data_IF_667476078727
#
_entry.id   IF_667476078727
#
_cell.length_a   1.000
_cell.length_b   1.000
_cell.length_c   1.000
_cell.angle_alpha   90.00
_cell.angle_beta   90.00
_cell.angle_gamma   90.00
#
_symmetry.space_group_name_H-M   'P 1'
#
loop_
_entity.id
_entity.type
_entity.pdbx_description
1 polymer ?
#
# COMPACT_ATOMS: atom_id res chain seq x y z
N UNK A 1 16.14 8.77 16.96
CA UNK A 1 15.77 7.26 16.79
C UNK A 1 15.12 6.61 16.28
N UNK A 2 15.12 5.62 15.33
CA UNK A 2 14.29 5.23 14.14
C UNK A 2 13.05 4.31 14.13
N UNK A 3 12.69 4.05 15.81
CA UNK A 3 11.79 2.98 16.31
C UNK A 3 11.93 1.52 15.91
N UNK A 4 13.37 1.35 15.32
CA UNK A 4 13.62 0.01 15.19
C UNK A 4 14.58 -1.09 15.94
N UNK A 5 14.39 -2.27 16.16
CA UNK A 5 15.70 -2.70 16.63
C UNK A 5 17.25 -2.27 16.23
N UNK A 6 18.22 -2.53 16.60
CA UNK A 6 19.33 -2.42 16.79
C UNK A 6 19.96 -2.85 15.48
N UNK A 7 19.66 -4.44 15.39
CA UNK A 7 20.11 -5.43 14.17
C UNK A 7 19.72 -4.89 12.89
N UNK A 8 18.80 -3.84 12.64
CA UNK A 8 18.07 -3.29 11.49
C UNK A 8 19.27 -2.62 10.77
N UNK A 9 19.24 -2.54 9.57
CA UNK A 9 20.18 -2.40 8.94
C UNK A 9 20.16 -1.63 7.27
N UNK A 10 18.37 -2.04 7.37
CA UNK A 10 17.95 -2.10 5.82
C UNK A 10 16.65 -1.82 5.79
N UNK A 11 15.79 -1.60 5.29
CA UNK A 11 14.53 -0.79 5.02
C UNK A 11 13.84 -1.59 3.68
N UNK A 12 12.65 -1.93 3.53
CA UNK A 12 11.86 -2.88 2.54
C UNK A 12 10.63 -1.85 2.82
N UNK A 13 10.18 -1.15 2.06
CA UNK A 13 8.94 -0.39 2.03
C UNK A 13 7.98 -0.94 0.97
N UNK A 14 7.05 -0.85 1.39
CA UNK A 14 5.86 -1.21 -0.04
C UNK A 14 5.75 0.02 -0.05
N UNK A 15 4.81 0.28 -1.30
CA UNK A 15 4.78 1.12 -2.27
C UNK A 15 3.08 2.34 -1.84
N UNK A 16 2.17 1.47 -2.50
CA UNK A 16 0.75 1.83 -2.38
C UNK A 16 0.33 1.43 -0.63
N UNK A 17 -0.21 2.80 -0.08
CA UNK A 17 -0.78 2.97 1.07
C UNK A 17 0.36 3.04 2.18
N UNK A 18 1.81 2.87 1.59
CA UNK A 18 2.89 3.31 2.69
C UNK A 18 3.96 4.31 2.31
N UNK A 19 4.33 4.62 1.22
CA UNK A 19 5.43 5.57 0.76
C UNK A 19 3.98 6.46 0.09
N UNK A 20 3.04 5.86 -0.98
CA UNK A 20 2.09 6.66 -1.78
C UNK A 20 0.86 6.55 -1.47
N UNK A 21 0.10 7.17 -2.04
CA UNK A 21 -1.80 8.04 -2.08
C UNK A 21 -2.01 6.91 -3.35
N UNK A 22 -1.37 6.22 -3.80
CA UNK A 22 -2.05 5.77 -5.52
C UNK A 22 -3.18 5.28 -5.31
N UNK A 23 -3.66 4.67 -4.43
CA UNK A 23 -5.13 3.83 -4.69
C UNK A 23 -6.03 5.16 -5.11
N UNK A 24 -6.02 6.28 -5.37
CA UNK A 24 -7.10 7.21 -5.53
C UNK A 24 -6.68 7.37 -6.75
N UNK A 25 -5.58 7.49 -7.42
CA UNK A 25 -4.65 7.43 -8.98
C UNK A 25 -5.45 6.11 -9.40
N UNK A 26 -5.31 5.22 -9.14
CA UNK A 26 -6.25 3.81 -9.68
C UNK A 26 -7.39 3.91 -9.72
N UNK A 27 -8.27 4.25 -8.70
CA UNK A 27 -9.81 4.72 -8.50
C UNK A 27 -10.24 5.25 -9.46
N UNK A 28 -9.16 6.45 -9.79
CA UNK A 28 -9.54 7.47 -10.66
C UNK A 28 -9.80 6.70 -12.82
N UNK A 29 -8.39 6.43 -12.63
CA UNK A 29 -8.46 5.18 -13.79
C UNK A 29 -9.53 4.34 -14.05
N UNK A 30 -10.03 3.54 -13.22
CA UNK A 30 -10.27 2.92 -13.38
C UNK A 30 -12.31 3.00 -13.48
N UNK A 31 -12.75 4.15 -12.68
CA UNK A 31 -13.94 5.02 -13.16
C UNK A 31 -13.78 5.58 -14.76
N UNK A 32 -12.80 5.84 -15.07
CA UNK A 32 -12.51 6.50 -16.65
C UNK A 32 -12.71 5.28 -17.59
N UNK A 33 -11.75 4.07 -17.26
CA UNK A 33 -12.22 2.83 -18.10
C UNK A 33 -13.33 2.43 -17.82
N UNK A 34 -14.04 2.27 -17.17
CA UNK A 34 -15.19 1.41 -16.74
C UNK A 34 -16.43 2.31 -17.36
N UNK A 35 -16.32 3.49 -17.11
CA UNK A 35 -17.17 4.66 -17.86
C UNK A 35 -17.45 4.38 -19.21
N UNK A 36 -16.29 4.94 -19.76
CA UNK A 36 -15.92 4.51 -21.13
C UNK A 36 -16.54 3.31 -21.73
N UNK A 37 -16.68 2.67 -21.60
CA UNK A 37 -16.28 0.94 -21.80
C UNK A 37 -18.43 0.82 -22.06
N UNK A 38 -18.69 1.18 -20.66
CA UNK A 38 -20.39 1.09 -20.52
C UNK A 38 -21.12 2.48 -21.18
N UNK A 39 -20.44 3.38 -21.33
CA UNK A 39 -21.30 4.52 -22.60
C UNK A 39 -21.48 3.55 -23.55
N UNK A 40 -20.08 3.28 -24.07
CA UNK A 40 -19.91 2.56 -25.59
C UNK A 40 -20.77 1.01 -26.03
N UNK A 41 -21.07 0.56 -24.95
CA UNK A 41 -21.75 -0.64 -24.82
C UNK A 41 -23.49 -0.17 -24.87
N UNK A 42 -23.57 0.81 -23.71
CA UNK A 42 -24.90 0.89 -23.55
C UNK A 42 -25.61 1.86 -25.10
N UNK A 43 -24.39 2.93 -25.50
CA UNK A 43 -24.93 3.05 -27.01
C UNK A 43 -25.09 2.17 -28.53
N UNK A 44 -24.54 1.13 -27.94
CA UNK A 44 -24.33 0.08 -29.30
C UNK A 44 -25.51 -0.80 -28.96
N UNK A 45 -26.04 -1.07 -28.07
CA UNK A 45 -26.63 -2.19 -27.06
C UNK A 45 -28.07 -1.79 -26.82
N UNK A 46 -28.35 -0.58 -26.43
CA UNK A 46 -29.67 -0.04 -25.96
C UNK A 46 -29.72 -0.04 -24.55
N UNK A 47 -28.94 -0.77 -24.00
CA UNK A 47 -29.08 -1.15 -22.11
C UNK A 47 -28.08 0.18 -21.33
N UNK A 48 -29.32 0.34 -20.31
CA UNK A 48 -29.12 1.34 -19.67
C UNK A 48 -28.08 1.54 -19.17
N UNK A 49 -27.14 2.88 -19.42
CA UNK A 49 -25.85 3.27 -18.73
C UNK A 49 -25.76 3.34 -17.27
N UNK A 50 -24.95 2.66 -16.23
CA UNK A 50 -24.84 2.32 -14.86
C UNK A 50 -23.44 3.00 -14.67
N UNK A 51 -23.53 3.88 -14.01
CA UNK A 51 -21.85 4.39 -14.24
C UNK A 51 -20.94 3.48 -13.16
N UNK A 52 -20.22 3.55 -12.80
CA UNK A 52 -18.68 2.78 -12.22
C UNK A 52 -19.10 3.45 -10.86
N UNK A 53 -19.12 3.13 -9.61
CA UNK A 53 -19.14 3.68 -8.53
C UNK A 53 -17.51 3.86 -7.40
N UNK A 54 -16.85 4.69 -7.28
CA UNK A 54 -15.66 4.77 -7.13
C UNK A 54 -15.99 4.98 -5.44
N UNK A 55 -16.69 4.53 -4.91
CA UNK A 55 -16.37 3.66 -3.50
C UNK A 55 -16.84 2.60 -3.70
N UNK A 56 -18.84 1.84 -3.71
CA UNK A 56 -18.87 0.64 -3.66
C UNK A 56 -18.13 -0.30 -4.49
N UNK A 57 -18.16 -0.03 -6.07
CA UNK A 57 -17.49 -0.92 -7.07
C UNK A 57 -16.08 -1.12 -6.88
N UNK A 58 -15.18 0.03 -6.15
CA UNK A 58 -13.92 -0.72 -5.99
C UNK A 58 -13.75 -1.33 -4.99
N UNK A 59 -13.84 -1.00 -3.71
CA UNK A 59 -13.84 -1.73 -2.51
C UNK A 59 -14.48 -2.76 -3.01
N UNK A 60 -15.23 -3.41 -3.28
CA UNK A 60 -16.07 -4.67 -3.32
C UNK A 60 -15.32 -5.45 -4.79
N UNK A 61 -14.92 -4.88 -5.98
CA UNK A 61 -14.50 -5.89 -7.18
C UNK A 61 -13.17 -5.82 -7.36
N UNK A 62 -12.42 -4.11 -7.34
CA UNK A 62 -10.93 -3.87 -7.94
C UNK A 62 -10.24 -3.78 -6.61
N UNK A 63 -10.34 -3.51 -6.10
CA UNK A 63 -9.07 -2.81 -5.08
C UNK A 63 -8.83 -4.20 -4.68
N UNK A 64 -7.04 -4.00 -4.22
CA UNK A 64 -6.35 -5.59 -4.51
C UNK A 64 -6.25 -6.47 -4.57
N UNK A 65 -6.93 -6.50 -6.24
CA UNK A 65 -7.18 -7.25 -6.98
C UNK A 65 -5.91 -7.41 -8.20
N UNK A 66 -5.65 -8.44 -8.70
CA UNK A 66 -5.12 -8.42 -10.23
C UNK A 66 -5.51 -7.65 -11.30
N UNK A 67 -4.95 -6.87 -12.12
CA UNK A 67 -5.99 -5.75 -12.82
C UNK A 67 -6.79 -6.68 -13.76
N UNK A 68 -6.60 -8.10 -14.29
CA UNK A 68 -7.61 -8.78 -15.23
C UNK A 68 -8.89 -9.08 -14.14
N UNK A 69 -8.62 -9.77 -13.08
CA UNK A 69 -9.76 -9.66 -12.22
C UNK A 69 -10.47 -8.62 -11.67
N UNK A 70 -9.94 -7.89 -11.58
CA UNK A 70 -10.69 -6.58 -11.49
C UNK A 70 -11.90 -6.01 -12.44
N UNK A 71 -11.09 -6.50 -13.50
CA UNK A 71 -12.20 -6.39 -14.59
C UNK A 71 -13.07 -7.42 -15.00
N UNK A 72 -12.52 -8.76 -14.34
CA UNK A 72 -13.41 -9.58 -14.78
C UNK A 72 -14.93 -9.78 -13.60
N UNK A 73 -14.67 -9.26 -12.52
CA UNK A 73 -15.26 -9.59 -11.22
C UNK A 73 -16.20 -7.96 -11.28
N UNK A 74 -15.66 -6.80 -11.82
CA UNK A 74 -16.53 -5.70 -12.04
C UNK A 74 -17.70 -6.21 -12.90
N UNK A 75 -17.09 -6.53 -14.15
CA UNK A 75 -18.23 -6.82 -14.87
C UNK A 75 -19.39 -7.82 -14.94
N UNK A 76 -18.63 -8.66 -14.22
CA UNK A 76 -19.54 -9.95 -14.22
C UNK A 76 -20.77 -9.15 -12.99
N UNK A 77 -20.41 -7.95 -12.23
CA UNK A 77 -21.11 -7.30 -11.19
C UNK A 77 -22.71 -7.02 -12.33
N UNK A 78 -22.61 -6.39 -13.71
CA UNK A 78 -22.77 -5.62 -14.20
C UNK A 78 -23.77 -6.80 -15.41
N UNK A 79 -23.59 -8.56 -15.21
CA UNK A 79 -24.19 -9.65 -16.13
C UNK A 79 -23.21 -9.59 -17.12
N UNK A 80 -21.98 -9.02 -17.76
CA UNK A 80 -21.30 -8.54 -18.76
C UNK A 80 -20.08 -9.50 -18.55
N UNK A 81 -19.75 -10.54 -19.39
CA UNK A 81 -18.48 -11.55 -19.90
C UNK A 81 -17.92 -11.11 -20.87
N UNK A 82 -16.52 -10.68 -21.08
CA UNK A 82 -15.62 -10.40 -22.23
C UNK A 82 -15.06 -11.88 -22.29
N UNK A 83 -14.51 -12.02 -23.35
CA UNK A 83 -13.54 -12.91 -23.52
C UNK A 83 -12.27 -12.83 -22.67
N UNK A 84 -11.28 -13.58 -22.18
CA UNK A 84 -10.14 -13.12 -21.63
C UNK A 84 -9.08 -12.52 -22.36
N UNK A 85 -9.32 -12.79 -23.62
CA UNK A 85 -7.86 -11.95 -24.37
C UNK A 85 -6.31 -12.83 -23.92
N UNK A 86 -5.61 -12.43 -24.91
CA UNK A 86 -4.48 -12.37 -24.72
C UNK A 86 -3.61 -11.24 -23.80
N UNK A 87 -2.65 -11.35 -23.06
CA UNK A 87 -2.36 -10.47 -22.22
C UNK A 87 -1.69 -9.26 -22.74
N UNK A 88 -0.93 -9.50 -24.11
CA UNK A 88 -0.43 -8.29 -24.96
C UNK A 88 -1.30 -7.62 -25.71
N UNK A 89 -2.75 -8.17 -25.58
CA UNK A 89 -3.90 -7.88 -26.04
C UNK A 89 -3.97 -5.58 -26.36
N UNK A 90 -4.34 -4.99 -27.36
CA UNK A 90 -3.81 -3.68 -27.38
C UNK A 90 -5.47 -2.95 -26.36
N UNK A 91 -5.08 -2.08 -25.81
CA UNK A 91 -6.12 -1.08 -25.10
C UNK A 91 -6.88 -0.88 -25.75
N UNK A 92 -7.45 -1.04 -27.44
CA UNK A 92 -9.01 -0.89 -27.77
C UNK A 92 -9.61 -2.03 -27.97
N UNK A 93 -9.47 -3.34 -27.66
CA UNK A 93 -9.60 -4.63 -28.09
C UNK A 93 -10.80 -4.59 -26.34
N UNK A 94 -11.82 -4.86 -26.71
CA UNK A 94 -12.76 -5.41 -25.58
C UNK A 94 -12.53 -6.60 -25.05
N UNK A 95 -11.64 -7.42 -24.71
CA UNK A 95 -11.27 -8.61 -24.02
C UNK A 95 -10.32 -8.12 -22.39
N UNK A 96 -10.69 -9.24 -21.54
CA UNK A 96 -10.44 -8.50 -20.03
C UNK A 96 -8.95 -8.27 -20.18
N UNK A 97 -8.26 -8.74 -20.98
CA UNK A 97 -6.45 -8.01 -21.05
C UNK A 97 -6.88 -6.74 -21.86
N UNK A 98 -7.66 -6.63 -22.60
CA UNK A 98 -7.42 -5.32 -23.74
C UNK A 98 -8.22 -4.02 -22.50
N UNK A 99 -9.58 -4.40 -21.36
CA UNK A 99 -10.03 -3.66 -20.79
C UNK A 99 -8.53 -2.86 -19.53
N UNK A 100 -8.09 -3.95 -19.34
CA UNK A 100 -7.13 -4.13 -18.37
C UNK A 100 -5.89 -2.89 -18.52
N UNK A 101 -5.39 -3.75 -19.90
CA UNK A 101 -4.71 -2.89 -20.58
C UNK A 101 -4.32 -0.61 -20.71
N UNK A 102 -6.34 -1.02 -21.32
CA UNK A 102 -6.29 0.41 -21.56
C UNK A 102 -6.38 1.14 -20.13
N UNK A 103 -6.92 0.60 -19.32
CA UNK A 103 -6.68 1.58 -16.97
C UNK A 103 -5.41 1.47 -17.58
N UNK A 104 -4.46 0.68 -17.70
CA UNK A 104 -3.17 0.82 -17.46
C UNK A 104 -2.26 2.55 -18.52
N UNK A 105 -2.98 2.38 -19.58
CA UNK A 105 -2.42 3.89 -20.05
C UNK A 105 -2.94 4.93 -19.54
N UNK A 106 -4.12 5.00 -19.21
CA UNK A 106 -4.85 5.89 -18.59
C UNK A 106 -4.37 5.88 -16.87
N UNK A 107 -3.82 5.06 -16.52
CA UNK A 107 -3.22 5.36 -15.17
C UNK A 107 -1.87 5.80 -15.12
N UNK A 108 -1.14 5.88 -16.12
CA UNK A 108 -0.20 5.84 -16.48
C UNK A 108 0.22 7.35 -17.25
N UNK A 109 -0.86 7.69 -18.05
CA UNK A 109 -0.99 9.24 -18.23
C UNK A 109 -1.57 10.19 -17.30
N UNK A 110 -1.97 9.89 -15.79
CA UNK A 110 -2.49 10.48 -14.74
C UNK A 110 -1.22 10.68 -13.86
N UNK A 111 -0.39 9.49 -13.67
CA UNK A 111 0.82 9.57 -12.99
C UNK A 111 1.76 10.50 -13.41
N UNK A 112 1.44 10.81 -14.79
CA UNK A 112 2.98 11.70 -15.51
C UNK A 112 1.67 12.77 -15.14
N UNK A 113 1.01 13.16 -15.37
CA UNK A 113 0.25 14.99 -15.78
C UNK A 113 -0.12 15.20 -14.45
N UNK A 114 -0.66 14.68 -13.67
CA UNK A 114 -1.63 14.82 -12.21
C UNK A 114 -0.39 14.57 -11.10
N UNK A 115 0.52 13.43 -11.30
CA UNK A 115 1.74 13.23 -10.41
C UNK A 115 1.03 12.00 -9.16
N UNK A 116 1.65 11.94 -7.95
CA UNK A 116 1.73 10.85 -7.24
C UNK A 116 2.05 11.79 -6.11
N UNK A 117 0.99 11.90 -4.93
CA UNK A 117 0.74 12.37 -3.50
C UNK A 117 1.70 11.29 -2.57
N UNK A 118 2.72 11.41 -2.14
CA UNK A 118 3.35 10.60 -0.92
C UNK A 118 2.80 11.24 -0.09
N UNK A 119 3.14 10.42 0.91
CA UNK A 119 2.52 10.42 2.68
C UNK A 119 3.89 11.32 3.04
N UNK A 120 3.93 12.78 3.50
CA UNK A 120 4.66 13.00 3.87
C UNK A 120 5.52 12.70 5.35
N UNK A 121 5.12 12.08 6.31
CA UNK A 121 5.67 11.11 7.31
C UNK A 121 6.64 10.33 6.82
N UNK A 122 6.25 9.28 5.99
CA UNK A 122 7.05 8.19 5.01
C UNK A 122 8.15 9.13 4.34
N UNK A 123 8.08 10.12 3.98
CA UNK A 123 9.02 10.80 3.32
C UNK A 123 10.29 11.17 4.11
N UNK A 124 9.52 12.06 5.88
CA UNK A 124 10.42 12.16 6.48
C UNK A 124 11.27 11.37 7.14
N UNK A 125 10.47 9.81 7.07
CA UNK A 125 11.21 8.30 7.71
C UNK A 125 11.90 7.92 6.48
N UNK A 126 12.27 7.86 5.15
CA UNK A 126 13.32 7.88 4.25
C UNK A 126 14.23 9.04 4.39
N UNK A 127 14.34 10.26 4.54
CA UNK A 127 15.01 10.69 5.35
C UNK A 127 15.71 10.54 6.21
N UNK A 128 15.28 9.77 7.18
CA UNK A 128 15.60 10.00 8.29
C UNK A 128 16.41 8.61 8.37
N UNK A 129 15.95 7.59 7.34
CA UNK A 129 16.64 6.03 7.43
C UNK A 129 17.90 6.27 6.63
N UNK A 130 18.05 7.11 5.84
CA UNK A 130 18.93 7.68 5.01
C UNK A 130 20.06 8.40 5.75
N UNK A 131 20.07 9.39 6.35
CA UNK A 131 20.86 10.00 7.86
C UNK A 131 21.17 8.74 8.42
N UNK A 132 20.49 8.11 8.59
CA UNK A 132 21.35 6.75 9.88
C UNK A 132 21.77 5.47 9.16
N UNK A 133 22.15 5.61 7.62
CA UNK A 133 22.71 4.78 6.99
C UNK A 133 22.42 3.44 6.54
N UNK A 134 20.70 3.91 6.65
CA UNK A 134 20.12 2.55 6.27
C UNK A 134 19.93 2.25 5.06
N UNK A 135 20.34 1.12 4.58
CA UNK A 135 19.85 0.72 2.61
C UNK A 135 18.31 1.03 2.88
N UNK A 136 17.86 1.38 1.92
CA UNK A 136 16.59 1.75 1.42
C UNK A 136 15.82 0.85 0.28
N UNK A 137 15.13 -0.28 -0.46
CA UNK A 137 13.93 -0.44 -1.27
C UNK A 137 12.98 -0.20 -0.96
N UNK A 138 12.22 0.01 -2.04
CA UNK A 138 10.60 -0.25 -3.01
C UNK A 138 10.17 -1.98 -3.05
N UNK A 139 9.20 -2.18 -2.59
CA UNK A 139 9.04 -3.77 -2.53
C UNK A 139 6.91 -3.46 -3.38
N UNK A 140 6.68 -3.60 -4.23
CA UNK A 140 5.56 -3.70 -5.05
C UNK A 140 5.26 -4.76 -5.69
N UNK A 141 3.98 -5.05 -5.74
CA UNK A 141 3.15 -5.90 -7.00
C UNK A 141 3.01 -5.60 -8.47
N UNK A 142 2.84 -3.72 -8.06
CA UNK A 142 2.33 -3.29 -9.35
C UNK A 142 3.89 -3.14 -10.40
N UNK A 143 3.38 -3.28 -11.61
CA UNK A 143 4.64 -3.25 -13.01
C UNK A 143 5.01 -2.24 -13.21
N UNK A 144 4.06 -0.74 -12.65
CA UNK A 144 4.39 0.95 -12.95
C UNK A 144 5.13 1.38 -11.83
N UNK A 145 5.75 0.57 -10.57
CA UNK A 145 6.22 0.89 -9.70
C UNK A 145 7.97 2.23 -10.05
N UNK A 146 8.18 1.62 -11.01
CA UNK A 146 9.14 2.32 -11.11
C UNK A 146 8.40 4.28 -11.77
N UNK A 147 7.31 4.16 -12.38
CA UNK A 147 6.56 5.56 -12.65
C UNK A 147 6.18 6.41 -11.16
N UNK A 148 5.28 6.00 -10.18
CA UNK A 148 5.18 6.12 -9.33
C UNK A 148 5.82 6.50 -8.33
N UNK A 149 7.17 6.04 -7.97
CA UNK A 149 8.10 6.51 -7.28
C UNK A 149 9.04 7.56 -8.08
N UNK A 150 9.08 7.90 -9.14
CA UNK A 150 9.80 9.21 -10.09
C UNK A 150 8.48 10.35 -9.67
N UNK A 151 7.43 10.25 -10.32
CA UNK A 151 6.19 10.98 -10.32
C UNK A 151 6.26 11.62 -8.71
N UNK A 152 6.47 10.82 -7.65
CA UNK A 152 6.44 10.80 -6.05
C UNK A 152 7.37 12.24 -5.96
N UNK A 153 8.62 11.96 -6.59
CA UNK A 153 10.14 12.28 -6.14
C UNK A 153 11.07 11.94 -5.48
N UNK A 154 10.51 10.39 -5.36
CA UNK A 154 10.77 9.19 -4.22
C UNK A 154 12.19 8.72 -5.06
N UNK A 155 12.71 9.11 -5.99
CA UNK A 155 14.29 8.33 -6.66
C UNK A 155 15.69 8.53 -5.91
N UNK A 156 15.73 9.69 -5.41
CA UNK A 156 16.95 9.76 -4.89
C UNK A 156 16.73 9.16 -3.28
N UNK A 157 15.82 8.88 -2.70
CA UNK A 157 15.54 7.99 -1.62
C UNK A 157 15.66 6.46 -1.24
N UNK A 158 15.65 6.25 -2.85
CA UNK A 158 15.38 4.49 -3.02
C UNK A 158 16.86 4.17 -4.08
N UNK A 159 17.21 2.91 -3.48
CA UNK A 159 18.55 2.66 -3.55
C UNK A 159 18.19 0.90 -4.76
N UNK A 160 16.75 0.46 -4.47
CA UNK A 160 16.61 -0.40 -5.11
C UNK A 160 14.83 -0.66 -5.20
N UNK A 161 14.77 -1.20 -6.21
CA UNK A 161 13.24 -1.69 -6.53
C UNK A 161 12.86 -3.03 -7.06
N UNK A 162 11.81 -3.78 -6.31
CA UNK A 162 11.72 -5.16 -6.81
C UNK A 162 9.96 -4.77 -7.17
N UNK A 163 9.86 -5.00 -8.28
CA UNK A 163 8.27 -4.53 -8.69
C UNK A 163 7.87 -5.81 -9.56
N UNK A 164 6.42 -5.51 -9.81
CA UNK A 164 5.77 -6.37 -10.59
C UNK A 164 6.19 -7.21 -12.39
N UNK A 165 7.24 -6.10 -12.99
CA UNK A 165 8.15 -6.65 -13.96
C UNK A 165 9.39 -7.39 -13.36
N UNK A 166 9.53 -7.00 -12.08
CA UNK A 166 11.10 -7.85 -11.34
C UNK A 166 10.33 -9.18 -11.21
N UNK A 167 9.11 -9.17 -10.77
CA UNK A 167 8.59 -10.62 -9.67
C UNK A 167 8.38 -11.76 -10.82
N UNK A 168 7.10 -11.16 -12.19
CA UNK A 168 7.44 -11.66 -13.60
C UNK A 168 8.65 -11.71 -13.41
N UNK A 169 9.61 -11.58 -14.29
CA UNK A 169 10.75 -11.90 -15.08
C UNK A 169 11.63 -13.01 -14.10
N UNK A 170 11.27 -13.15 -12.98
CA UNK A 170 12.10 -13.81 -12.04
C UNK A 170 11.38 -15.66 -11.24
N UNK A 171 9.90 -15.47 -11.78
CA UNK A 171 9.04 -15.82 -10.86
C UNK A 171 8.86 -15.74 -9.88
N UNK A 172 8.87 -14.79 -8.84
CA UNK A 172 8.35 -14.40 -7.68
C UNK A 172 7.33 -14.62 -7.41
N UNK A 173 6.82 -15.31 -6.41
CA UNK A 173 5.31 -15.31 -5.96
C UNK A 173 5.09 -14.38 -5.29
N UNK A 174 3.95 -13.80 -5.31
CA UNK A 174 3.24 -12.25 -5.00
C UNK A 174 3.27 -12.45 -3.64
N UNK A 175 2.85 -11.46 -2.50
CA UNK A 175 2.32 -11.69 -1.23
C UNK A 175 1.04 -12.53 -1.02
N UNK A 176 1.08 -13.56 -0.15
CA UNK A 176 1.27 -13.20 1.23
C UNK A 176 2.92 -14.00 1.17
N UNK A 177 3.74 -14.55 -0.07
CA UNK A 177 4.69 -15.14 -0.24
C UNK A 177 6.08 -14.50 -0.18
N UNK A 178 6.74 -14.39 0.80
CA UNK A 178 7.81 -13.56 0.95
C UNK A 178 8.99 -13.37 -0.01
N UNK A 179 8.47 -13.69 -1.11
CA UNK A 179 9.74 -13.39 -2.23
C UNK A 179 10.28 -12.46 -2.77
N UNK A 180 9.47 -11.57 -2.96
CA UNK A 180 9.59 -10.29 -3.56
C UNK A 180 10.44 -9.41 -2.42
N UNK A 181 9.74 -9.49 -0.88
CA UNK A 181 10.79 -9.04 0.07
C UNK A 181 12.14 -9.90 0.11
N UNK A 182 12.19 -11.10 -0.08
CA UNK A 182 13.60 -11.45 -0.21
C UNK A 182 14.32 -11.14 -1.43
N UNK A 183 13.90 -10.39 -2.33
CA UNK A 183 14.97 -10.41 -3.26
C UNK A 183 14.88 -8.96 -3.34
N UNK A 184 14.23 -8.10 -2.21
CA UNK A 184 14.52 -6.87 -1.83
C UNK A 184 16.15 -6.44 -0.99
N UNK A 185 15.51 -7.65 -0.22
CA UNK A 185 16.71 -7.79 0.93
C UNK A 185 18.02 -8.55 -0.11
N UNK A 186 17.94 -9.23 -0.59
CA UNK A 186 19.08 -9.45 -1.47
C UNK A 186 19.74 -7.99 -2.69
N UNK A 187 19.05 -7.60 -3.47
CA UNK A 187 19.30 -6.36 -3.91
C UNK A 187 20.08 -5.45 -2.87
N UNK A 188 19.44 -5.38 -1.59
CA UNK A 188 20.59 -4.63 -0.74
C UNK A 188 21.67 -4.83 -0.03
N UNK A 189 21.87 -5.98 -0.47
CA UNK A 189 22.81 -7.38 -0.12
C UNK A 189 22.63 -7.58 1.69
N UNK A 190 21.61 -7.97 2.14
CA UNK A 190 21.45 -7.73 3.62
C UNK A 190 20.81 -8.72 3.60
N UNK A 191 20.93 -9.58 4.92
CA UNK A 191 20.59 -10.96 5.20
C UNK A 191 18.29 -10.42 5.38
N UNK A 192 17.57 -11.70 5.80
CA UNK A 192 16.33 -11.43 5.57
C UNK A 192 16.19 -10.82 7.18
N UNK A 193 16.93 -11.48 8.64
CA UNK A 193 16.97 -10.89 9.61
C UNK A 193 17.51 -9.33 10.33
N UNK A 194 18.25 -9.13 9.10
CA UNK A 194 18.67 -7.49 9.23
C UNK A 194 17.80 -6.20 8.35
N UNK A 195 16.81 -7.02 7.68
CA UNK A 195 15.96 -5.96 6.99
C UNK A 195 14.52 -5.56 8.24
N UNK A 196 13.83 -4.61 7.71
CA UNK A 196 12.63 -4.23 8.37
C UNK A 196 12.02 -3.95 6.79
N UNK A 197 10.46 -4.54 7.28
CA UNK A 197 9.56 -5.04 6.11
C UNK A 197 8.62 -3.70 6.17
N UNK A 198 7.94 -2.51 5.86
CA UNK A 198 7.03 -1.59 5.66
C UNK A 198 5.75 -1.66 4.55
N UNK A 199 4.50 -2.42 5.82
CA UNK A 199 3.60 -2.80 4.80
C UNK A 199 1.77 -2.36 5.45
N UNK A 200 0.81 -1.95 5.01
CA UNK A 200 -0.58 -1.19 5.15
C UNK A 200 -1.38 -2.52 4.81
N UNK A 201 -0.92 -3.24 4.22
CA UNK A 201 -2.06 -5.03 4.06
C UNK A 201 -1.43 -5.94 4.64
N UNK A 202 -2.49 -7.04 4.91
CA UNK A 202 -1.97 -8.25 5.57
C UNK A 202 -1.74 -9.02 5.07
N UNK A 203 -1.84 -9.12 3.71
CA UNK A 203 -1.13 -10.25 3.11
C UNK A 203 0.88 -9.88 2.83
N UNK A 204 0.83 -8.44 2.80
CA UNK A 204 2.50 -7.93 2.75
C UNK A 204 2.88 -8.17 4.35
N UNK A 205 1.78 -7.71 5.39
CA UNK A 205 2.76 -7.91 6.59
C UNK A 205 2.71 -9.70 7.07
N UNK A 206 1.90 -10.35 6.32
CA UNK A 206 2.17 -11.78 6.59
C UNK A 206 3.45 -12.55 5.47
N UNK A 207 3.48 -11.82 4.33
CA UNK A 207 4.74 -12.35 3.40
C UNK A 207 6.44 -11.55 5.04
N UNK A 208 6.66 -10.28 5.24
CA UNK A 208 7.29 -9.86 5.89
C UNK A 208 7.64 -11.07 7.16
N UNK A 209 6.52 -11.62 7.99
CA UNK A 209 6.66 -12.78 8.72
C UNK A 209 7.24 -14.14 8.39
N UNK A 210 6.73 -13.95 7.16
CA UNK A 210 7.03 -15.68 6.79
C UNK A 210 8.27 -14.84 5.48
N UNK A 211 9.21 -14.32 5.86
CA UNK A 211 10.41 -14.08 5.36
C UNK A 211 11.49 -14.42 6.32
N UNK A 212 10.84 -14.51 7.71
CA UNK A 212 11.58 -14.46 8.73
C UNK A 212 12.80 -12.74 8.60
N UNK A 213 11.69 -11.90 8.04
CA UNK A 213 12.51 -10.30 8.21
C UNK A 213 12.43 -9.89 9.68
N UNK A 214 13.69 -9.27 10.36
CA UNK A 214 14.07 -8.84 11.39
C UNK A 214 13.15 -7.79 12.34
N UNK A 215 11.87 -7.04 11.30
CA UNK A 215 11.26 -6.61 12.15
C UNK A 215 10.03 -6.43 11.04
N UNK A 216 8.62 -6.13 11.43
CA UNK A 216 7.63 -5.86 10.35
C UNK A 216 6.71 -4.91 11.21
N UNK A 217 7.12 -3.59 10.39
CA UNK A 217 6.25 -2.45 10.68
C UNK A 217 4.74 -2.67 9.67
N UNK A 218 3.25 -2.71 10.35
CA UNK A 218 2.19 -2.38 9.88
C UNK A 218 1.86 -0.65 9.82
N UNK A 219 1.44 -0.41 8.80
CA UNK A 219 0.74 1.13 8.42
C UNK A 219 -0.51 0.90 8.76
N UNK A 220 -1.51 1.15 9.73
CA UNK A 220 -2.69 1.20 9.30
C UNK A 220 -3.43 2.74 8.80
N UNK A 221 -3.69 2.45 7.57
CA UNK A 221 -4.30 3.51 6.93
C UNK A 221 -6.12 3.02 6.63
N UNK A 222 -6.43 1.75 7.45
CA UNK A 222 -8.04 1.35 7.14
C UNK A 222 -8.55 1.49 8.26
N UNK A 223 -8.03 1.47 9.36
CA UNK A 223 -8.24 1.30 11.07
C UNK A 223 -8.07 -0.70 11.15
N UNK A 224 -7.48 -1.00 10.50
CA UNK A 224 -7.26 -2.21 10.61
C UNK A 224 -5.73 -2.80 11.45
N UNK A 225 -5.61 -2.48 12.27
CA UNK A 225 -4.35 -2.17 13.55
C UNK A 225 -4.61 -3.61 13.99
N UNK A 226 -5.50 -4.42 14.47
CA UNK A 226 -5.39 -5.36 15.25
C UNK A 226 -5.09 -6.58 13.91
N UNK A 227 -5.53 -6.51 12.81
CA UNK A 227 -5.83 -7.60 11.98
C UNK A 227 -4.24 -7.50 11.51
N UNK A 228 -3.38 -6.21 11.16
CA UNK A 228 -1.90 -6.57 10.90
C UNK A 228 -1.07 -7.32 12.04
N UNK A 229 -1.61 -6.42 13.36
CA UNK A 229 -0.65 -7.69 14.36
C UNK A 229 -0.78 -9.37 14.54
N UNK A 230 -2.25 -9.20 13.98
CA UNK A 230 -2.64 -10.97 13.92
C UNK A 230 -1.38 -11.76 12.62
N UNK A 231 -1.80 -10.89 11.63
CA UNK A 231 -0.86 -11.24 10.80
C UNK A 231 0.67 -10.88 11.00
N UNK A 232 1.05 -10.62 11.93
CA UNK A 232 2.50 -10.86 12.02
C UNK A 232 3.60 -9.86 12.34
N UNK A 233 2.74 -8.53 12.18
CA UNK A 233 3.49 -6.95 12.34
C UNK A 233 3.92 -6.59 14.15
N UNK A 234 4.90 -6.43 13.86
CA UNK A 234 5.88 -6.61 15.20
C UNK A 234 5.01 -4.93 16.16
N UNK A 235 4.72 -3.86 15.36
CA UNK A 235 4.29 -3.00 15.73
C UNK A 235 3.20 -2.01 14.53
N UNK A 236 2.62 -1.75 14.78
CA UNK A 236 1.57 -0.37 13.85
C UNK A 236 1.69 0.61 14.30
N UNK A 237 1.34 1.35 13.58
CA UNK A 237 1.53 2.67 13.46
C UNK A 237 0.34 3.21 12.28
N UNK A 238 -0.22 4.51 12.57
CA UNK A 238 -1.11 5.03 11.35
C UNK A 238 -0.20 5.76 10.83
N UNK A 239 1.05 6.05 10.53
CA UNK A 239 2.04 7.37 10.05
C UNK A 239 3.79 6.94 10.74
N UNK A 240 4.38 6.64 9.04
CA UNK A 240 5.82 6.30 9.89
C UNK A 240 6.47 7.27 10.59
N UNK A 241 6.08 8.67 10.69
CA UNK A 241 6.16 9.55 11.63
C UNK A 241 6.53 9.59 13.12
N UNK A 242 5.78 8.58 13.62
CA UNK A 242 5.55 8.07 15.29
C UNK A 242 6.63 7.46 15.61
N UNK A 243 7.63 6.96 14.03
CA UNK A 243 8.64 5.87 14.13
C UNK A 243 10.33 6.95 15.37
N UNK A 244 9.72 8.41 14.44
CA UNK A 244 10.75 8.92 14.87
C UNK A 244 11.08 9.79 16.21
N UNK A 245 9.83 9.53 17.07
CA UNK A 245 9.51 10.49 18.26
C UNK A 245 10.11 9.31 19.84
N UNK A 246 10.49 7.99 18.99
CA UNK A 246 10.47 7.34 20.89
C UNK A 246 11.64 7.58 21.51
N UNK A 247 11.57 8.51 22.44
CA UNK A 247 11.64 7.94 23.57
C UNK A 247 10.40 7.45 24.70
N UNK A 248 10.54 6.36 25.46
CA UNK A 248 9.30 5.34 25.69
C UNK A 248 8.08 5.94 26.27
N UNK A 249 7.34 4.78 25.87
CA UNK A 249 5.50 5.08 26.50
C UNK A 249 5.05 3.79 27.04
N UNK A 250 5.47 3.38 27.95
CA UNK A 250 4.71 1.81 28.64
C UNK A 250 3.67 2.31 28.72
N UNK A 251 2.63 1.24 28.05
CA UNK A 251 1.34 1.35 28.48
C UNK A 251 0.51 1.38 29.69
N UNK A 252 1.49 0.95 30.47
CA UNK A 252 1.24 0.29 31.97
C UNK A 252 0.81 1.42 33.08
N UNK A 253 1.53 2.39 33.01
CA UNK A 253 1.31 3.87 34.26
C UNK A 253 -0.09 4.46 33.60
N UNK A 254 -1.15 3.69 34.07
CA UNK A 254 -2.38 4.31 34.66
C UNK A 254 -3.37 3.50 36.05
N UNK A 255 -2.44 3.57 36.35
CA UNK A 255 -3.34 3.38 37.77
C UNK A 255 -2.34 3.00 39.02
N UNK A 256 -3.62 3.45 39.98
CA UNK A 256 -2.52 4.02 41.37
C UNK A 256 -2.50 4.99 41.54
N UNK A 257 -2.87 6.50 42.13
CA UNK A 257 -4.04 6.50 43.62
C UNK A 257 -4.53 8.26 43.89
N UNK A 258 -5.14 8.21 44.32
CA UNK A 258 -5.50 8.01 45.85
C UNK A 258 -6.83 8.43 45.91
N UNK A 259 -7.89 8.26 47.09
CA UNK A 259 -8.91 8.45 47.75
C UNK A 259 -8.08 9.04 48.89
N UNK A 260 -8.94 9.86 49.51
CA UNK A 260 -8.91 10.66 50.90
C UNK A 260 -7.93 12.27 50.69
N UNK A 261 -8.45 13.36 51.65
CA UNK A 261 -9.15 13.05 52.58
C UNK A 261 -10.23 14.58 52.50
N UNK A 262 -11.49 14.79 53.09
CA UNK A 262 -12.29 16.02 53.26
C UNK A 262 -11.65 16.08 54.97
N UNK A 263 -11.55 17.63 55.11
CA UNK A 263 -11.76 17.57 55.93
C UNK A 263 -12.03 18.94 56.28
N UNK A 264 -13.61 19.53 57.06
CA UNK A 264 -14.30 20.82 57.37
C UNK A 264 -14.02 22.17 57.71
N UNK A 265 -14.05 22.98 57.43
CA UNK A 265 -14.83 24.19 58.03
C UNK A 265 -13.82 25.68 58.07
N UNK A 266 -14.22 26.79 58.84
CA UNK A 266 -15.34 27.23 58.64
C UNK A 266 -16.24 28.52 58.10
N UNK A 267 -17.43 28.64 57.59
CA UNK A 267 -18.17 29.99 57.33
C UNK A 267 -17.54 31.29 58.13
N UNK A 268 -17.84 32.22 57.13
CA UNK A 268 -17.71 33.81 57.79
C UNK A 268 -18.59 34.27 56.17
N UNK A 269 -19.75 34.92 57.27
CA UNK A 269 -20.59 35.73 56.44
C UNK A 269 -20.11 37.05 55.44
N UNK A 270 -20.87 37.09 54.44
CA UNK A 270 -21.54 38.56 54.21
C UNK A 270 -21.64 39.00 52.83
#
# INVERSE_FOLDING_TARGET
>A
MLGLPAHVTACLFDLDGVLTQTARVHNAAWAETFDDFLRRRAAATGEPFRPYDPGDDYNRYVDGRPRADGVRTFLASRNITLPEGDPDDPPTLDTVNGVGNRKNVILLQRIHADGVLPYQGSVDYLHAARAAGLRRAVVSASANAADVVAAAGLEPLIEARVDGVVARRRGLRGKPHPDTFLAGAELLGVRPDQAVVFEDALAGVAAGRAGNFGYVVGVDRVGQADALRAHGADIVVRDLSELLGGAGGDPTASGRGGAGTAQAGPEVVR
#
